data_IF_905656063982
#
_entry.id   IF_905656063982
#
_cell.length_a   1.000
_cell.length_b   1.000
_cell.length_c   1.000
_cell.angle_alpha   90.00
_cell.angle_beta   90.00
_cell.angle_gamma   90.00
#
_symmetry.space_group_name_H-M   'P 1'
#
loop_
_entity.id
_entity.type
_entity.pdbx_description
1 polymer ?
#
# COMPACT_ATOMS: atom_id res chain seq x y z
N UNK A 1 22.05 2.72 9.18
CA UNK A 1 22.36 4.19 8.38
C UNK A 1 20.81 4.67 8.64
N UNK A 2 20.90 6.04 8.71
CA UNK A 2 19.14 6.46 8.93
C UNK A 2 18.63 6.88 7.97
N UNK A 3 17.10 6.77 7.69
CA UNK A 3 16.86 6.87 6.15
C UNK A 3 17.01 8.70 6.06
N UNK A 4 16.44 9.24 5.01
CA UNK A 4 16.51 10.49 4.69
C UNK A 4 14.95 11.57 5.63
N UNK A 5 14.90 12.39 6.01
CA UNK A 5 13.59 12.70 6.69
C UNK A 5 13.72 14.39 6.42
N UNK A 6 14.48 14.86 5.51
CA UNK A 6 14.18 15.90 4.69
C UNK A 6 12.68 16.10 3.26
N UNK A 7 11.34 16.39 4.03
CA UNK A 7 10.71 16.59 2.78
C UNK A 7 10.96 16.62 1.46
N UNK A 8 11.38 17.62 1.36
CA UNK A 8 11.68 18.07 -0.20
C UNK A 8 12.89 17.56 -0.65
N UNK A 9 13.86 17.03 -0.11
CA UNK A 9 14.40 15.21 -0.62
C UNK A 9 14.13 14.21 -1.22
N UNK A 10 12.97 14.09 -0.41
CA UNK A 10 12.52 13.12 -0.12
C UNK A 10 11.42 13.01 -1.18
N UNK A 11 10.06 13.96 -1.51
CA UNK A 11 9.89 14.40 -2.91
C UNK A 11 10.23 14.64 -3.95
N UNK A 12 11.38 15.12 -4.00
CA UNK A 12 12.14 14.96 -5.43
C UNK A 12 12.91 13.63 -5.48
N UNK A 13 13.00 12.68 -5.22
CA UNK A 13 13.41 11.69 -4.97
C UNK A 13 12.35 10.56 -5.02
N UNK A 14 11.52 10.76 -5.03
CA UNK A 14 10.10 10.21 -5.62
C UNK A 14 9.82 9.36 -6.40
N UNK A 15 10.00 7.80 -6.20
CA UNK A 15 10.11 6.79 -7.44
C UNK A 15 9.10 5.87 -7.37
N UNK A 16 7.85 6.16 -8.08
CA UNK A 16 6.91 5.29 -7.21
C UNK A 16 6.39 3.90 -8.24
N UNK A 17 6.56 2.76 -7.93
CA UNK A 17 6.62 1.80 -8.59
C UNK A 17 5.64 0.88 -8.25
N UNK A 18 4.93 0.69 -9.64
CA UNK A 18 2.93 -0.03 -9.58
C UNK A 18 3.82 -1.21 -9.66
N UNK A 19 3.05 -2.70 -9.01
CA UNK A 19 2.88 -3.93 -8.95
C UNK A 19 1.93 -4.84 -9.82
N UNK A 20 2.19 -5.29 -10.84
CA UNK A 20 1.60 -5.66 -11.69
C UNK A 20 0.30 -6.40 -11.05
N UNK A 21 0.21 -6.75 -10.47
CA UNK A 21 -0.84 -7.82 -9.29
C UNK A 21 -1.72 -6.66 -8.84
N UNK A 22 -2.94 -7.27 -8.68
CA UNK A 22 -4.36 -6.46 -8.04
C UNK A 22 -4.66 -7.41 -6.61
N UNK A 23 -4.01 -6.34 -6.06
CA UNK A 23 -4.04 -7.17 -4.11
C UNK A 23 -5.84 -6.91 -4.21
N UNK A 24 -5.69 -7.96 -2.55
CA UNK A 24 -7.18 -7.45 -1.94
C UNK A 24 -7.08 -7.71 -0.67
N UNK A 25 -7.63 -7.15 -0.08
CA UNK A 25 -8.10 -6.92 1.81
C UNK A 25 -9.04 -7.80 1.93
N UNK A 26 -8.67 -8.74 2.82
CA UNK A 26 -9.38 -9.87 3.26
C UNK A 26 -9.20 -10.29 5.08
N UNK A 27 -10.19 -10.31 5.61
CA UNK A 27 -10.92 -10.47 6.98
C UNK A 27 -10.89 -12.07 7.38
N UNK A 28 -9.81 -12.52 8.28
CA UNK A 28 -9.91 -13.81 9.03
C UNK A 28 -10.60 -13.40 10.51
N UNK A 29 -11.70 -13.97 10.30
CA UNK A 29 -12.16 -14.31 11.83
C UNK A 29 -11.33 -14.50 13.35
N UNK A 30 -11.21 -14.24 14.60
CA UNK A 30 -10.29 -14.47 15.66
C UNK A 30 -9.93 -15.58 15.60
N UNK A 31 -10.39 -16.55 15.45
CA UNK A 31 -10.52 -18.18 15.25
C UNK A 31 -10.07 -18.62 14.49
N UNK A 32 -9.41 -18.09 13.23
CA UNK A 32 -9.36 -18.76 11.77
C UNK A 32 -7.64 -18.13 11.96
N UNK A 33 -7.30 -19.63 11.34
CA UNK A 33 -5.83 -19.22 11.41
C UNK A 33 -5.52 -19.05 9.49
N UNK A 34 -4.05 -17.90 9.14
CA UNK A 34 -4.39 -18.20 7.70
C UNK A 34 -3.90 -19.34 6.82
N UNK A 35 -4.63 -19.16 6.19
CA UNK A 35 -4.51 -20.42 4.89
C UNK A 35 -3.35 -21.09 4.69
N UNK A 36 -2.71 -22.05 4.51
CA UNK A 36 -1.53 -21.93 3.61
C UNK A 36 -1.42 -21.98 2.51
N UNK A 37 -0.38 -21.70 1.67
CA UNK A 37 -0.42 -20.85 0.12
C UNK A 37 -0.49 -19.48 0.17
N UNK A 38 -0.74 -18.87 0.90
CA UNK A 38 -1.34 -17.61 0.80
C UNK A 38 0.48 -16.79 1.73
N UNK A 39 0.91 -16.15 0.99
CA UNK A 39 2.08 -15.32 1.20
C UNK A 39 2.07 -14.16 1.24
N UNK A 40 1.15 -13.18 2.80
CA UNK A 40 0.88 -12.00 2.50
C UNK A 40 1.37 -11.25 2.40
N UNK A 41 1.66 -9.82 1.61
CA UNK A 41 2.26 -8.45 1.65
C UNK A 41 1.98 -8.72 3.30
N UNK A 42 0.97 -7.87 3.74
CA UNK A 42 0.26 -7.73 5.04
C UNK A 42 -0.25 -8.53 5.94
N UNK A 43 0.41 -7.85 7.31
CA UNK A 43 -1.15 -9.33 8.08
C UNK A 43 -1.23 -7.86 8.98
N UNK A 44 -2.28 -7.63 9.61
CA UNK A 44 -2.67 -6.36 10.31
C UNK A 44 -3.37 -7.16 11.68
N UNK A 45 -3.33 -7.25 12.48
CA UNK A 45 -3.76 -7.88 13.63
C UNK A 45 -5.08 -6.36 14.23
N UNK A 46 -6.22 -6.67 13.87
CA UNK A 46 -7.29 -6.25 14.15
C UNK A 46 -8.15 -6.22 15.84
N UNK A 47 -9.00 -5.65 16.76
CA UNK A 47 -9.75 -6.09 17.29
C UNK A 47 -10.55 -7.18 16.70
N UNK A 48 -11.51 -7.32 15.35
CA UNK A 48 -12.29 -7.69 14.82
C UNK A 48 -11.71 -9.12 14.23
N UNK A 49 -10.58 -9.12 13.76
CA UNK A 49 -9.72 -9.83 13.30
C UNK A 49 -8.18 -10.21 12.66
N UNK A 50 -8.14 -10.64 11.43
CA UNK A 50 -6.69 -10.23 11.16
C UNK A 50 -6.93 -10.20 9.73
N UNK A 51 -6.96 -8.80 9.28
CA UNK A 51 -6.45 -8.58 8.00
C UNK A 51 -5.47 -8.76 7.31
N UNK A 52 -5.79 -9.44 6.15
CA UNK A 52 -4.54 -10.22 5.17
C UNK A 52 -4.39 -9.02 3.87
N UNK A 53 -3.55 -8.78 3.48
CA UNK A 53 -3.53 -7.74 2.00
C UNK A 53 -2.34 -9.04 1.69
N UNK A 54 -2.68 -9.48 0.30
CA UNK A 54 -2.70 -10.65 -0.57
C UNK A 54 -2.83 -10.27 -1.99
N UNK A 55 -2.41 -11.32 -3.09
CA UNK A 55 -2.78 -10.88 -4.62
C UNK A 55 -4.14 -11.45 -4.38
N UNK A 56 -4.97 -10.97 -5.04
CA UNK A 56 -6.29 -11.31 -5.63
C UNK A 56 -6.35 -12.90 -5.67
N UNK A 57 -5.14 -13.25 -6.81
CA UNK A 57 -4.98 -14.79 -6.96
C UNK A 57 -4.66 -15.93 -5.71
N UNK A 58 -4.06 -15.19 -5.03
CA UNK A 58 -4.09 -16.11 -3.60
C UNK A 58 -4.96 -15.71 -2.99
N UNK A 59 -5.72 -14.64 -2.19
CA UNK A 59 -7.15 -15.33 -2.26
C UNK A 59 -8.24 -15.82 -1.86
N UNK A 60 -8.51 -15.97 -3.19
CA UNK A 60 -9.24 -16.50 -4.53
C UNK A 60 -8.93 -18.12 -4.39
N UNK A 61 -7.36 -18.54 -4.38
CA UNK A 61 -7.04 -20.08 -4.32
C UNK A 61 -7.54 -20.39 -3.13
N UNK A 62 -7.09 -19.39 -1.83
CA UNK A 62 -7.24 -19.96 -0.40
C UNK A 62 -9.19 -19.70 -0.44
N UNK A 63 -9.98 -19.39 -1.10
CA UNK A 63 -11.13 -19.78 -0.81
C UNK A 63 -11.86 -18.01 -0.06
N UNK A 64 -10.82 -16.99 0.25
CA UNK A 64 -10.92 -15.93 0.29
C UNK A 64 -11.71 -14.51 -0.24
N UNK A 65 -12.79 -13.98 0.03
CA UNK A 65 -13.74 -13.25 -0.32
C UNK A 65 -12.28 -11.82 0.14
N UNK A 66 -12.24 -11.05 -1.19
CA UNK A 66 -11.41 -9.80 -1.43
C UNK A 66 -12.62 -8.74 -1.54
N UNK A 67 -12.06 -7.73 -0.26
CA UNK A 67 -13.21 -6.34 -0.39
C UNK A 67 -11.98 -5.89 -1.91
N UNK A 68 -12.57 -5.98 -2.18
CA UNK A 68 -12.23 -5.24 -3.90
C UNK A 68 -10.83 -5.73 -4.25
N UNK A 69 -10.62 -4.85 -5.76
CA UNK A 69 -9.29 -5.07 -6.10
C UNK A 69 -8.09 -3.30 -6.34
N UNK A 70 -7.05 -3.67 -5.53
CA UNK A 70 -6.47 -2.52 -5.24
C UNK A 70 -5.36 -2.51 -5.83
N UNK A 71 -4.36 -1.71 -6.33
CA UNK A 71 -2.83 -1.48 -6.80
C UNK A 71 -2.24 -1.04 -6.26
N UNK A 72 -1.14 -2.20 -5.42
CA UNK A 72 0.26 -1.91 -4.16
C UNK A 72 1.19 -1.06 -5.35
N UNK A 73 1.39 0.50 -4.99
CA UNK A 73 2.34 0.95 -5.37
C UNK A 73 3.37 1.44 -4.26
N UNK A 74 4.82 1.17 -4.39
CA UNK A 74 5.75 1.19 -3.57
C UNK A 74 6.56 2.02 -3.36
N UNK A 75 6.96 3.28 -2.74
CA UNK A 75 7.62 4.34 -2.84
C UNK A 75 9.12 4.11 -2.67
N UNK A 76 9.53 3.99 -3.60
CA UNK A 76 11.46 3.86 -4.20
C UNK A 76 12.33 4.56 -3.23
N UNK A 77 11.80 5.40 -2.17
CA UNK A 77 12.86 6.27 -1.74
C UNK A 77 13.01 5.69 -0.43
N UNK A 78 14.01 5.44 0.43
CA UNK A 78 14.96 5.68 1.25
C UNK A 78 13.97 6.49 2.46
N UNK A 79 13.41 6.58 2.80
CA UNK A 79 12.63 6.93 3.53
C UNK A 79 13.33 6.85 5.25
N UNK A 80 13.51 7.51 6.29
CA UNK A 80 13.39 7.64 7.87
C UNK A 80 11.82 7.36 7.82
N UNK A 81 11.64 6.17 9.22
CA UNK A 81 10.54 6.37 9.65
C UNK A 81 9.83 7.45 10.60
N UNK A 82 10.89 8.18 11.06
CA UNK A 82 10.30 9.22 11.47
C UNK A 82 10.05 10.24 10.53
N UNK A 83 10.08 10.37 9.26
CA UNK A 83 9.89 11.29 8.38
C UNK A 83 8.82 12.25 8.35
N UNK A 84 8.97 13.31 8.56
CA UNK A 84 7.27 14.10 8.58
C UNK A 84 7.25 14.43 7.00
N UNK A 85 5.57 13.84 7.06
CA UNK A 85 5.12 14.54 5.83
C UNK A 85 4.80 13.77 4.30
N UNK A 86 5.81 13.31 4.07
CA UNK A 86 5.83 11.97 3.26
C UNK A 86 4.16 11.46 2.94
N UNK A 87 3.21 11.08 4.08
CA UNK A 87 2.13 10.65 3.83
C UNK A 87 1.28 11.36 3.40
N UNK A 88 1.46 12.51 4.39
CA UNK A 88 0.52 13.49 3.61
C UNK A 88 0.81 14.23 2.19
N UNK A 89 1.64 14.29 1.96
CA UNK A 89 2.07 14.97 0.24
C UNK A 89 0.84 13.81 -0.41
N UNK A 90 1.52 12.31 0.08
CA UNK A 90 0.86 11.66 -0.93
C UNK A 90 -0.85 11.30 -1.33
N UNK A 91 -1.05 11.25 0.52
CA UNK A 91 -2.82 11.60 0.58
C UNK A 91 -3.35 12.64 -0.03
N UNK A 92 -2.51 13.70 0.08
CA UNK A 92 -3.44 15.24 -0.76
C UNK A 92 -3.19 15.63 -1.85
N UNK A 93 -2.33 14.58 -2.75
CA UNK A 93 -2.50 14.78 -3.80
C UNK A 93 -3.61 13.74 -4.48
N UNK A 94 -3.45 12.90 -4.01
CA UNK A 94 -4.46 11.71 -4.53
C UNK A 94 -6.23 12.18 -4.02
N UNK A 95 -6.20 12.59 -2.92
CA UNK A 95 -7.63 13.23 -2.52
C UNK A 95 -8.14 14.56 -3.42
N UNK A 96 -7.24 15.19 -3.98
CA UNK A 96 -6.60 16.37 -4.26
C UNK A 96 -7.64 15.76 -6.32
N UNK A 97 -7.75 14.44 -6.85
CA UNK A 97 -8.13 13.75 -7.64
C UNK A 97 -9.26 12.98 -7.33
N UNK A 98 -9.83 12.42 -6.38
CA UNK A 98 -10.91 11.69 -5.48
C UNK A 98 -10.51 10.08 -5.36
N UNK A 99 -8.89 9.91 -5.57
CA UNK A 99 -8.90 8.67 -5.24
C UNK A 99 -8.46 8.07 -3.87
N UNK A 100 -9.11 7.27 -3.31
CA UNK A 100 -8.56 6.80 -2.05
C UNK A 100 -6.85 6.13 -2.00
N UNK A 101 -6.27 6.84 -0.89
CA UNK A 101 -4.94 6.14 -0.53
C UNK A 101 -4.67 5.28 0.77
N UNK A 102 -4.55 3.82 0.67
CA UNK A 102 -4.78 3.09 2.27
C UNK A 102 -3.22 3.06 1.94
N UNK A 103 -2.48 3.88 2.83
CA UNK A 103 -1.21 3.47 3.04
C UNK A 103 -0.56 2.72 4.20
N UNK A 104 0.17 1.71 3.53
CA UNK A 104 0.96 0.93 4.62
C UNK A 104 2.46 1.12 4.78
N UNK A 105 3.06 1.85 6.17
CA UNK A 105 3.94 2.18 6.57
C UNK A 105 5.14 0.91 6.35
N UNK A 106 5.80 0.27 5.77
CA UNK A 106 6.69 -0.51 6.11
C UNK A 106 8.50 -0.24 6.63
N UNK A 107 9.08 -1.32 7.19
CA UNK A 107 10.19 -0.46 7.53
C UNK A 107 11.43 -0.03 6.58
N UNK A 108 11.20 -0.46 5.58
CA UNK A 108 11.58 0.44 4.33
C UNK A 108 11.56 1.23 3.62
N UNK A 109 9.84 1.19 3.21
CA UNK A 109 9.38 1.91 2.00
C UNK A 109 7.95 2.31 2.58
N UNK A 110 7.17 3.00 2.32
CA UNK A 110 5.58 3.49 2.42
C UNK A 110 5.02 2.19 0.94
N UNK A 111 4.46 2.16 1.43
CA UNK A 111 3.01 1.11 0.05
C UNK A 111 1.97 1.90 0.43
N UNK A 112 1.55 2.08 -1.17
CA UNK A 112 0.26 2.50 -1.05
C UNK A 112 -0.56 1.73 -1.98
N UNK A 113 -1.79 2.05 -1.52
CA UNK A 113 -2.92 1.03 -2.51
C UNK A 113 -4.19 1.97 -2.19
N UNK A 114 -4.19 1.76 -4.02
CA UNK A 114 -5.05 2.56 -4.28
C UNK A 114 -6.20 1.57 -5.43
N UNK A 115 -7.77 2.05 -6.02
CA UNK A 115 -8.48 1.53 -6.74
C UNK A 115 -7.82 0.81 -8.20
N UNK A 116 -7.93 -0.26 -8.13
CA UNK A 116 -7.10 -0.84 -9.73
C UNK A 116 -7.54 -0.45 -10.72
N UNK A 117 -8.43 0.16 -10.78
CA UNK A 117 -9.08 0.59 -12.39
C UNK A 117 -8.42 1.90 -12.21
N UNK A 118 -7.87 2.84 -11.31
CA UNK A 118 -7.16 3.98 -10.99
C UNK A 118 -5.87 4.53 -10.72
N UNK A 119 -5.09 3.35 -11.12
CA UNK A 119 -3.60 2.75 -10.22
C UNK A 119 -2.80 3.61 -12.03
N UNK A 120 -2.74 3.59 -13.00
CA UNK A 120 -1.85 4.40 -13.72
C UNK A 120 -2.16 6.02 -13.22
N UNK A 121 -3.73 6.37 -13.11
CA UNK A 121 -4.00 7.80 -12.77
C UNK A 121 -3.16 8.17 -11.73
N UNK A 122 -3.36 7.20 -10.75
CA UNK A 122 -2.84 7.48 -9.14
C UNK A 122 -1.19 7.50 -9.44
N UNK A 123 -0.43 6.65 -9.97
CA UNK A 123 0.93 6.62 -10.59
C UNK A 123 1.77 7.65 -11.30
N UNK A 124 0.50 8.65 -11.76
CA UNK A 124 0.76 9.55 -12.65
C UNK A 124 0.71 10.59 -11.49
N UNK A 125 -0.57 11.01 -10.88
CA UNK A 125 -0.55 12.28 -9.61
C UNK A 125 1.03 11.43 -8.86
N UNK A 126 1.52 10.88 -7.99
CA UNK A 126 2.72 10.46 -7.36
C UNK A 126 3.50 11.35 -8.07
N UNK A 127 4.14 10.63 -9.45
CA UNK A 127 5.27 10.81 -10.14
C UNK A 127 5.58 12.42 -10.17
N UNK A 128 4.16 13.27 -10.14
CA UNK A 128 4.54 14.92 -10.03
C UNK A 128 5.09 15.55 -8.84
N UNK A 129 4.89 14.80 -7.86
CA UNK A 129 5.32 15.35 -6.48
C UNK A 129 6.73 15.38 -6.12
N UNK A 130 7.50 14.71 -7.05
CA UNK A 130 9.02 15.02 -7.47
C UNK A 130 9.07 16.13 -8.77
#
# INVERSE_FOLDING_TARGET
MSGETDLSRLLAGLDPMLDPDPYGYALLGADQTLPAGITPFGLLREAEGMTIIATCTQLEAAGLDSAGQWARITMMVHSALEAVGMTAAMATALTGVGISANVVAAYHHDHLFVPWARREQALTVLRRLG
#
